data_IF_219716589165
#
_entry.id   IF_219716589165
#
_cell.length_a   1.000
_cell.length_b   1.000
_cell.length_c   1.000
_cell.angle_alpha   90.00
_cell.angle_beta   90.00
_cell.angle_gamma   90.00
#
_symmetry.space_group_name_H-M   'P 1'
#
loop_
_entity.id
_entity.type
_entity.pdbx_description
1 polymer ?
#
# COMPACT_ATOMS: atom_id res chain seq x y z
N UNK A 1 -1.73 -0.81 18.08
CA UNK A 1 -3.07 -0.49 17.53
C UNK A 1 -3.04 -1.20 16.19
N UNK A 2 -4.48 -1.97 16.21
CA UNK A 2 -4.88 -2.70 14.93
C UNK A 2 -5.71 -2.36 14.09
N UNK A 3 -5.81 -2.17 12.63
CA UNK A 3 -6.98 -1.44 11.80
C UNK A 3 -7.07 0.30 11.80
N UNK A 4 -7.96 0.62 11.03
CA UNK A 4 -7.83 2.17 10.53
C UNK A 4 -8.57 2.76 12.10
N UNK A 5 -7.61 3.41 12.51
CA UNK A 5 -8.22 4.79 13.61
C UNK A 5 -9.43 4.83 13.48
N UNK A 6 -10.14 4.51 14.72
CA UNK A 6 -11.37 5.17 15.25
C UNK A 6 -12.77 4.37 14.15
N UNK A 7 -12.59 3.13 14.06
CA UNK A 7 -13.29 2.29 12.79
C UNK A 7 -14.93 2.16 14.18
N UNK A 8 -15.09 2.47 15.12
CA UNK A 8 -16.55 2.28 15.73
C UNK A 8 -17.13 3.80 16.40
N UNK A 9 -16.88 5.07 16.28
CA UNK A 9 -17.00 6.38 16.38
C UNK A 9 -18.19 6.97 14.92
N UNK A 10 -19.20 7.40 15.99
CA UNK A 10 -20.36 7.59 15.01
C UNK A 10 -19.73 9.00 13.97
N UNK A 11 -19.56 8.99 12.77
CA UNK A 11 -18.86 10.08 11.95
C UNK A 11 -19.96 11.41 11.92
N UNK A 12 -21.07 11.20 12.88
CA UNK A 12 -21.85 12.56 12.74
C UNK A 12 -21.33 13.63 14.00
N UNK A 13 -20.58 12.76 14.91
CA UNK A 13 -20.54 13.77 16.42
C UNK A 13 -19.41 14.66 16.61
N UNK A 14 -18.06 13.63 15.49
CA UNK A 14 -16.60 14.00 15.63
C UNK A 14 -15.92 14.82 14.30
N UNK A 15 -16.76 15.38 13.66
CA UNK A 15 -15.95 16.57 12.61
C UNK A 15 -14.46 16.86 13.13
N UNK A 16 -14.36 17.02 14.03
CA UNK A 16 -13.09 17.41 14.60
C UNK A 16 -11.97 16.50 14.55
N UNK A 17 -12.40 15.01 14.96
CA UNK A 17 -11.21 13.73 14.98
C UNK A 17 -11.14 13.37 13.53
N UNK A 18 -12.19 13.36 12.57
CA UNK A 18 -11.48 12.84 11.17
C UNK A 18 -10.27 13.71 10.72
N UNK A 19 -10.09 15.35 10.74
CA UNK A 19 -8.95 15.87 10.41
C UNK A 19 -7.52 15.10 10.85
N UNK A 20 -7.57 14.95 12.26
CA UNK A 20 -7.05 13.89 13.19
C UNK A 20 -6.72 12.37 12.65
N UNK A 21 -8.06 11.99 12.18
CA UNK A 21 -7.59 10.79 12.13
C UNK A 21 -6.55 10.78 10.48
N UNK A 22 -7.07 11.37 9.49
CA UNK A 22 -6.95 11.97 8.45
C UNK A 22 -5.12 12.25 8.61
N UNK A 23 -4.94 12.57 9.36
CA UNK A 23 -3.07 13.44 9.53
C UNK A 23 -2.30 12.12 10.38
N UNK A 24 -3.11 11.06 11.04
CA UNK A 24 -2.25 9.83 11.38
C UNK A 24 -2.14 9.03 10.32
N UNK A 25 -3.41 8.71 9.56
CA UNK A 25 -2.99 7.91 8.56
C UNK A 25 -2.01 8.23 7.60
N UNK A 26 -2.03 9.69 6.89
CA UNK A 26 -1.24 10.00 6.25
C UNK A 26 0.21 9.68 6.81
N UNK A 27 0.42 10.10 8.14
CA UNK A 27 1.86 9.41 8.81
C UNK A 27 1.84 8.11 9.22
N UNK A 28 1.34 7.43 8.97
CA UNK A 28 1.56 6.20 9.16
C UNK A 28 2.02 5.44 7.74
N UNK A 29 1.17 6.15 6.58
CA UNK A 29 1.52 5.82 5.07
C UNK A 29 2.91 6.50 5.15
N UNK A 30 3.29 7.45 4.92
CA UNK A 30 4.42 7.81 5.26
C UNK A 30 5.97 7.31 5.54
N UNK A 31 5.70 6.86 7.19
CA UNK A 31 6.30 6.02 7.73
C UNK A 31 6.32 4.67 7.45
N UNK A 32 5.46 4.02 6.56
CA UNK A 32 5.29 2.58 5.95
C UNK A 32 6.35 2.84 4.69
N UNK A 33 5.67 4.51 3.88
CA UNK A 33 7.25 3.84 3.07
C UNK A 33 8.59 4.32 3.10
N UNK A 34 8.85 4.99 3.87
CA UNK A 34 10.03 5.41 4.28
C UNK A 34 10.62 4.01 4.28
N UNK A 35 10.22 3.34 5.57
CA UNK A 35 10.90 2.01 6.15
C UNK A 35 10.61 0.79 5.35
N UNK A 36 10.14 1.07 4.15
CA UNK A 36 10.00 0.12 3.34
C UNK A 36 11.08 -0.25 2.27
N UNK A 37 11.03 1.52 1.81
CA UNK A 37 12.18 1.41 0.69
C UNK A 37 13.55 1.89 1.73
N UNK A 38 13.74 1.72 2.99
CA UNK A 38 14.79 1.47 3.60
C UNK A 38 15.21 -0.14 3.80
N UNK A 39 14.29 -0.64 4.06
CA UNK A 39 14.48 -2.24 4.11
C UNK A 39 14.43 -2.66 2.23
N UNK A 40 14.06 -2.03 1.13
CA UNK A 40 14.67 -2.67 -0.13
C UNK A 40 16.29 -2.26 -0.51
N UNK A 41 16.24 -1.05 0.53
CA UNK A 41 17.66 -0.92 0.10
C UNK A 41 19.04 -1.19 0.70
N UNK A 42 18.36 -2.14 2.13
CA UNK A 42 19.11 -3.25 2.71
C UNK A 42 18.69 -4.56 2.23
N UNK A 43 18.46 -4.91 0.89
CA UNK A 43 18.08 -6.22 1.00
C UNK A 43 17.23 -7.07 2.12
N UNK A 44 16.68 -6.66 2.97
CA UNK A 44 15.29 -7.04 3.57
C UNK A 44 14.32 -6.98 2.44
N UNK A 45 13.71 -7.99 2.39
CA UNK A 45 12.07 -7.99 1.46
C UNK A 45 11.19 -8.75 2.69
N UNK A 46 11.27 -9.03 3.97
CA UNK A 46 10.44 -9.05 4.74
C UNK A 46 10.50 -8.05 5.86
N UNK A 47 11.28 -7.78 5.32
CA UNK A 47 10.81 -5.88 6.39
C UNK A 47 10.19 -5.20 5.48
N UNK A 48 10.35 -4.76 4.14
CA UNK A 48 9.39 -4.15 3.26
C UNK A 48 8.25 -4.58 2.71
N UNK A 49 7.94 -6.20 2.93
CA UNK A 49 6.52 -6.58 2.50
C UNK A 49 5.75 -5.97 4.03
N UNK A 50 6.68 -6.74 5.29
CA UNK A 50 5.99 -6.30 6.21
C UNK A 50 5.11 -4.67 6.64
N UNK A 51 6.15 -3.74 6.66
CA UNK A 51 6.05 -2.26 6.19
C UNK A 51 5.44 -1.73 5.22
N UNK A 52 4.64 -2.00 3.87
CA UNK A 52 3.72 -1.90 3.10
C UNK A 52 2.69 -2.05 3.54
N UNK A 53 2.30 -3.69 4.06
CA UNK A 53 1.15 -3.62 4.29
C UNK A 53 0.49 -3.43 5.49
N UNK A 54 1.17 -2.76 6.18
CA UNK A 54 0.89 -2.23 7.66
C UNK A 54 0.80 -0.48 7.06
N UNK A 55 0.95 0.09 5.81
CA UNK A 55 0.36 1.00 5.75
C UNK A 55 -0.90 1.16 4.78
N UNK A 56 -0.88 -0.03 3.94
CA UNK A 56 -1.89 -0.77 3.60
C UNK A 56 -3.32 -0.80 4.23
N UNK A 57 -2.77 -1.34 5.57
CA UNK A 57 -3.93 -1.79 6.84
C UNK A 57 -4.23 -0.03 7.28
N UNK A 58 -4.05 0.73 6.72
CA UNK A 58 -4.17 2.52 7.64
C UNK A 58 -5.21 2.72 6.56
N UNK A 59 -4.18 3.03 5.17
CA UNK A 59 -4.70 3.56 3.91
C UNK A 59 -5.02 2.13 2.46
N UNK A 60 -5.93 1.45 2.51
CA UNK A 60 -5.69 0.30 1.51
C UNK A 60 -5.83 0.79 0.31
N UNK A 61 -5.90 2.01 -0.35
CA UNK A 61 -6.15 2.86 -1.67
C UNK A 61 -4.87 3.14 -2.20
N UNK A 62 -3.56 3.06 -1.38
CA UNK A 62 -2.22 3.81 -0.98
C UNK A 62 -1.33 3.05 -2.28
N UNK A 63 -1.63 3.35 -3.77
CA UNK A 63 -0.66 2.81 -4.70
C UNK A 63 1.19 2.55 -4.42
N UNK A 64 1.65 3.32 -3.78
CA UNK A 64 2.89 3.70 -3.59
C UNK A 64 3.52 2.52 -2.56
N UNK A 65 2.57 1.84 -2.13
CA UNK A 65 3.10 0.79 -1.08
C UNK A 65 2.16 -0.80 -1.76
N UNK A 66 1.50 -0.59 -3.05
CA UNK A 66 1.55 -1.81 -3.84
C UNK A 66 2.59 -1.89 -4.67
N UNK A 67 3.48 -0.47 -5.34
CA UNK A 67 4.78 -0.77 -5.94
C UNK A 67 5.91 -1.29 -4.99
N UNK A 68 5.76 -1.19 -3.65
CA UNK A 68 6.73 -1.84 -2.90
C UNK A 68 6.76 -3.09 -3.15
N UNK A 69 5.21 -3.83 -3.28
CA UNK A 69 4.90 -5.04 -2.83
C UNK A 69 5.11 -5.97 -4.21
N UNK A 70 5.11 -4.93 -4.95
CA UNK A 70 4.93 -5.84 -6.56
C UNK A 70 6.85 -6.00 -6.70
N UNK A 71 7.51 -5.06 -6.64
CA UNK A 71 9.13 -5.33 -6.62
C UNK A 71 9.61 -6.20 -6.23
N UNK A 72 8.99 -6.17 -4.22
CA UNK A 72 9.26 -7.20 -3.60
C UNK A 72 9.06 -8.40 -3.73
N UNK A 73 8.12 -8.88 -4.32
CA UNK A 73 7.18 -10.42 -4.84
C UNK A 73 7.97 -10.71 -5.97
N UNK A 74 8.54 -10.04 -6.90
CA UNK A 74 9.17 -10.18 -8.34
C UNK A 74 11.06 -10.53 -7.63
N UNK A 75 11.79 -9.93 -6.79
CA UNK A 75 12.73 -10.24 -6.28
C UNK A 75 12.94 -11.43 -5.76
N UNK A 76 11.62 -11.80 -5.10
CA UNK A 76 11.53 -12.97 -4.36
C UNK A 76 11.14 -14.23 -5.50
N UNK A 77 10.52 -13.96 -6.58
CA UNK A 77 10.12 -14.80 -7.66
C UNK A 77 8.46 -15.37 -7.52
N UNK A 78 8.13 -14.71 -6.27
CA UNK A 78 6.80 -15.47 -6.08
C UNK A 78 5.86 -14.26 -7.41
N UNK A 79 5.83 -14.61 -8.48
CA UNK A 79 4.81 -14.04 -9.07
C UNK A 79 3.33 -14.02 -9.11
N UNK A 80 3.20 -15.56 -8.31
CA UNK A 80 1.13 -15.63 -8.14
C UNK A 80 0.92 -14.93 -6.73
N UNK A 81 2.01 -14.26 -5.78
CA UNK A 81 1.77 -12.91 -4.88
C UNK A 81 1.47 -11.93 -5.18
N UNK A 82 2.88 -11.24 -6.77
CA UNK A 82 2.48 -10.30 -7.33
C UNK A 82 1.45 -9.90 -7.99
N UNK A 83 0.27 -10.66 -8.86
CA UNK A 83 -0.79 -11.12 -9.54
C UNK A 83 -1.85 -10.97 -8.59
N UNK A 84 -1.83 -11.50 -7.77
CA UNK A 84 -2.96 -11.49 -6.30
C UNK A 84 -2.79 -9.81 -5.72
N UNK A 85 -1.64 -9.53 -5.50
CA UNK A 85 -1.75 -8.03 -5.15
C UNK A 85 -2.53 -6.88 -6.31
N UNK A 86 -1.52 -7.17 -7.73
CA UNK A 86 -2.38 -6.39 -8.47
C UNK A 86 -3.99 -6.25 -8.67
N UNK A 87 -4.41 -7.37 -8.84
CA UNK A 87 -5.47 -7.56 -9.26
C UNK A 87 -6.21 -6.87 -7.78
N UNK A 88 -5.74 -7.09 -6.67
CA UNK A 88 -6.52 -6.68 -4.85
C UNK A 88 -6.54 -5.44 -5.72
N UNK A 89 -5.61 -4.28 -6.03
CA UNK A 89 -5.22 -2.95 -6.54
C UNK A 89 -6.32 -2.66 -7.45
N UNK A 90 -6.92 -3.28 -8.52
CA UNK A 90 -7.19 -3.40 -9.72
C UNK A 90 -8.80 -3.03 -9.34
N UNK A 91 -9.51 -4.26 -8.53
CA UNK A 91 -10.50 -4.16 -7.55
C UNK A 91 -10.67 -2.85 -6.72
N UNK A 92 -10.05 -2.55 -6.34
CA UNK A 92 -10.08 -1.59 -4.95
C UNK A 92 -10.35 0.17 -6.17
N UNK A 93 -9.30 0.25 -7.25
CA UNK A 93 -9.08 1.43 -8.08
C UNK A 93 -10.79 1.37 -8.62
N UNK A 94 -11.07 0.27 -9.02
CA UNK A 94 -12.69 -0.05 -9.89
C UNK A 94 -13.46 0.29 -9.04
N UNK A 95 -13.99 -0.20 -7.59
CA UNK A 95 -14.28 0.23 -6.43
C UNK A 95 -14.53 1.98 -6.12
N UNK A 96 -13.48 2.15 -6.56
CA UNK A 96 -13.50 4.10 -6.03
C UNK A 96 -13.88 5.10 -7.45
N UNK A 97 -13.65 3.90 -8.62
CA UNK A 97 -13.65 4.44 -9.59
C UNK A 97 -12.37 5.71 -10.30
N UNK A 98 -11.38 5.39 -9.78
CA UNK A 98 -10.12 5.98 -10.50
C UNK A 98 -9.57 4.79 -11.39
N UNK A 99 -8.77 5.58 -12.30
CA UNK A 99 -7.74 5.09 -13.27
C UNK A 99 -6.50 4.71 -11.90
N UNK A 100 -5.61 3.58 -12.43
CA UNK A 100 -4.34 3.23 -12.03
C UNK A 100 -3.35 4.08 -12.18
N UNK A 101 -2.70 4.64 -11.20
CA UNK A 101 -1.40 5.73 -11.47
C UNK A 101 -0.59 4.92 -12.80
N UNK A 102 0.05 6.08 -12.78
CA UNK A 102 0.62 6.13 -14.52
C UNK A 102 2.30 4.80 -14.08
N UNK A 103 2.84 5.16 -12.97
CA UNK A 103 3.82 5.02 -12.10
C UNK A 103 3.84 3.24 -11.79
N UNK A 104 2.53 2.94 -11.35
CA UNK A 104 2.16 1.52 -11.09
C UNK A 104 2.16 0.82 -11.62
N UNK A 105 1.15 1.16 -13.21
CA UNK A 105 0.96 0.41 -14.29
C UNK A 105 2.18 0.31 -15.23
N UNK A 106 3.47 1.38 -14.98
CA UNK A 106 4.74 0.86 -15.85
C UNK A 106 5.57 0.08 -14.87
N UNK A 107 5.63 -0.12 -13.27
CA UNK A 107 6.20 -0.91 -12.93
C UNK A 107 5.88 -2.27 -13.38
N UNK A 108 4.33 -2.44 -13.32
CA UNK A 108 3.38 -3.76 -13.75
C UNK A 108 4.24 -4.18 -14.84
N UNK A 109 4.62 -3.40 -15.68
CA UNK A 109 4.83 -3.29 -17.23
C UNK A 109 6.35 -3.74 -17.08
N UNK A 110 7.18 -3.60 -16.23
CA UNK A 110 8.96 -3.88 -16.59
C UNK A 110 8.47 -4.90 -16.12
N UNK A 111 7.90 -5.76 -14.73
CA UNK A 111 7.95 -6.39 -13.95
C UNK A 111 7.93 -8.23 -15.51
N UNK A 112 6.49 -7.66 -15.69
CA UNK A 112 6.18 -8.60 -17.06
C UNK A 112 7.35 -9.34 -17.87
N UNK A 113 8.09 -8.08 -17.95
CA UNK A 113 8.90 -8.31 -19.21
C UNK A 113 10.21 -9.32 -18.49
N UNK A 114 10.15 -9.17 -17.54
CA UNK A 114 11.43 -10.05 -16.55
C UNK A 114 11.73 -10.81 -16.09
N UNK A 115 9.88 -11.48 -16.21
CA UNK A 115 9.42 -13.05 -15.80
C UNK A 115 9.75 -13.97 -17.02
#
# INVERSE_FOLDING_TARGET
MRGRPFSGVNSRRYAWAEHQAQDMISAIVDAAADLAEHCLAQRDPRGALWAATKGLDAAPEMENLYRVLFRTYAALGDYDALERAAQKLDTLNMELGVDMEESTAEILAQLSKSA
#
